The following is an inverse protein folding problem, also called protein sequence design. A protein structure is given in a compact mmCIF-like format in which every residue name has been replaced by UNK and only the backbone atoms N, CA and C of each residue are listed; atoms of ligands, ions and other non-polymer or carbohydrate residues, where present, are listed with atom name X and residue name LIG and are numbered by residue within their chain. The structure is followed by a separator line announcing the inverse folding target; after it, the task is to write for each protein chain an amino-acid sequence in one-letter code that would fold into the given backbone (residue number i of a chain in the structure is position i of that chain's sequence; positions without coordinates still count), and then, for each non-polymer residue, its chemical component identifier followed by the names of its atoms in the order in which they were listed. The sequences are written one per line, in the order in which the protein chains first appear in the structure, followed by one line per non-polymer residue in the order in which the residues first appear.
data_IF_623556111030
#
_entry.id   IF_623556111030
#
_cell.length_a   1.000
_cell.length_b   1.000
_cell.length_c   1.000
_cell.angle_alpha   90.00
_cell.angle_beta   90.00
_cell.angle_gamma   90.00
#
_symmetry.space_group_name_H-M   'P 1'
#
loop_
_entity.id
_entity.type
_entity.pdbx_description
1 polymer ?
#
# COMPACT_ATOMS: atom_id res chain seq x y z
N UNK A 1 33.52 74.99 -27.15
CA UNK A 1 33.48 73.97 -27.87
C UNK A 1 32.68 72.48 -27.45
N UNK A 2 31.05 72.45 -27.75
CA UNK A 2 30.78 71.47 -27.58
C UNK A 2 29.97 70.69 -26.59
N UNK A 3 28.67 70.90 -25.98
CA UNK A 3 27.10 70.16 -26.71
C UNK A 3 27.22 68.93 -26.09
N UNK A 4 26.30 68.40 -25.46
CA UNK A 4 24.80 67.46 -25.72
C UNK A 4 26.13 66.01 -24.15
N UNK A 5 24.57 65.57 -23.44
CA UNK A 5 23.35 65.22 -23.62
C UNK A 5 22.85 64.45 -22.41
N UNK A 6 21.43 64.56 -22.03
CA UNK A 6 21.35 63.20 -21.05
C UNK A 6 20.81 61.94 -21.42
N UNK A 7 21.09 61.25 -21.34
CA UNK A 7 20.21 60.01 -20.96
C UNK A 7 19.92 59.09 -19.52
N UNK A 8 18.88 59.44 -18.88
CA UNK A 8 18.16 58.30 -18.15
C UNK A 8 18.68 57.07 -19.10
N UNK A 9 18.66 56.08 -17.74
CA UNK A 9 18.68 54.46 -17.82
C UNK A 9 17.79 54.10 -16.52
N UNK A 10 16.55 54.09 -16.11
CA UNK A 10 16.54 53.23 -15.03
C UNK A 10 16.59 51.53 -15.57
N UNK A 11 17.26 51.03 -15.15
CA UNK A 11 17.25 49.50 -15.02
C UNK A 11 16.72 48.58 -13.92
N UNK A 12 15.60 48.64 -14.02
CA UNK A 12 14.53 47.52 -13.21
C UNK A 12 15.67 46.46 -13.33
N UNK A 13 16.73 45.84 -12.80
CA UNK A 13 16.88 44.94 -12.51
C UNK A 13 15.63 43.57 -11.85
N UNK A 14 15.19 42.78 -12.92
CA UNK A 14 13.73 41.79 -12.65
C UNK A 14 15.29 40.94 -11.76
N UNK A 15 14.53 41.45 -10.12
CA UNK A 15 14.72 39.71 -9.47
C UNK A 15 14.15 38.63 -10.31
N UNK A 16 14.63 37.17 -10.35
CA UNK A 16 13.84 35.94 -10.92
C UNK A 16 13.16 35.72 -9.82
N UNK A 17 11.89 35.95 -10.14
CA UNK A 17 10.96 34.90 -8.94
C UNK A 17 11.13 33.22 -9.12
N UNK A 18 12.02 32.80 -8.20
CA UNK A 18 11.64 31.18 -7.95
C UNK A 18 10.45 31.61 -7.69
N UNK A 19 9.98 30.90 -8.83
CA UNK A 19 8.95 29.52 -8.60
C UNK A 19 9.82 28.39 -7.48
N UNK A 20 9.37 28.88 -6.05
CA UNK A 20 9.09 28.05 -4.89
C UNK A 20 8.37 26.70 -6.03
N UNK A 21 9.35 25.82 -6.57
CA UNK A 21 8.29 24.31 -6.60
C UNK A 21 7.93 23.75 -5.23
N UNK A 22 6.99 24.21 -4.56
CA UNK A 22 6.32 23.49 -3.59
C UNK A 22 6.39 21.89 -4.09
N UNK A 23 7.38 21.55 -2.71
CA UNK A 23 7.66 19.95 -2.70
C UNK A 23 6.56 19.51 -2.47
N UNK A 24 5.86 18.83 -3.57
CA UNK A 24 4.86 17.63 -2.85
C UNK A 24 5.24 16.74 -2.05
N UNK A 25 4.33 17.15 -0.82
CA UNK A 25 4.41 16.21 0.39
C UNK A 25 4.55 15.07 -0.07
N UNK A 26 4.80 13.98 0.89
CA UNK A 26 4.99 12.74 0.85
C UNK A 26 3.43 12.18 0.76
N UNK A 27 3.51 11.25 -0.51
CA UNK A 27 1.59 10.93 -0.73
C UNK A 27 1.35 10.14 0.69
N UNK A 28 1.86 9.55 1.42
CA UNK A 28 1.15 9.40 2.35
C UNK A 28 1.95 9.68 3.82
N UNK A 29 1.45 10.44 4.65
CA UNK A 29 1.86 11.24 5.71
C UNK A 29 2.18 10.40 6.66
N UNK A 30 2.05 8.98 7.07
CA UNK A 30 2.53 8.14 8.28
C UNK A 30 1.21 8.35 8.84
N UNK A 31 0.35 9.07 9.12
CA UNK A 31 -0.77 9.21 10.22
C UNK A 31 -1.81 7.75 9.43
N UNK A 32 -2.14 6.95 10.67
CA UNK A 32 -3.06 5.89 10.16
C UNK A 32 -4.30 6.47 11.51
N UNK A 33 -5.36 5.86 10.90
CA UNK A 33 -7.01 5.74 11.49
C UNK A 33 -7.44 4.53 11.59
N UNK A 34 -8.02 3.90 12.74
CA UNK A 34 -9.00 2.69 13.35
C UNK A 34 -9.47 2.25 12.20
N UNK A 35 -9.71 1.20 11.64
CA UNK A 35 -10.80 0.46 11.38
C UNK A 35 -11.57 -0.78 11.80
N UNK A 36 -12.55 -0.78 12.07
CA UNK A 36 -13.15 -2.19 12.59
C UNK A 36 -14.23 -2.44 12.24
N UNK A 37 -14.21 -4.45 11.50
CA UNK A 37 -15.59 -4.88 10.59
C UNK A 37 -15.67 -5.70 11.25
N UNK A 38 -17.01 -5.44 12.73
CA UNK A 38 -17.59 -6.19 13.67
C UNK A 38 -18.15 -7.52 13.01
N UNK A 39 -18.53 -7.34 11.43
CA UNK A 39 -19.17 -8.72 10.69
C UNK A 39 -18.03 -9.59 10.19
N UNK A 40 -17.11 -8.94 9.89
CA UNK A 40 -15.78 -9.93 9.33
C UNK A 40 -14.86 -10.14 10.51
N UNK A 41 -14.71 -9.72 11.56
CA UNK A 41 -14.35 -10.13 13.09
C UNK A 41 -12.58 -9.47 12.67
N UNK A 42 -12.84 -8.57 12.55
CA UNK A 42 -10.96 -7.78 12.73
C UNK A 42 -10.62 -6.15 12.52
N UNK A 43 -9.82 -6.39 12.76
CA UNK A 43 -9.29 -4.14 12.97
C UNK A 43 -7.66 -4.18 12.36
N UNK A 44 -7.66 -2.76 11.89
CA UNK A 44 -6.58 -2.64 11.41
C UNK A 44 -6.53 -1.25 11.03
N UNK A 45 -5.19 -0.35 11.42
CA UNK A 45 -4.74 0.79 11.06
C UNK A 45 -4.41 0.57 9.75
N UNK A 46 -5.36 1.93 9.00
CA UNK A 46 -5.24 2.27 7.56
C UNK A 46 -4.50 3.69 7.57
N UNK A 47 -3.56 3.86 6.51
CA UNK A 47 -3.29 5.50 6.39
C UNK A 47 -4.58 6.47 6.30
N UNK A 48 -4.22 7.30 6.55
CA UNK A 48 -5.84 8.57 6.62
C UNK A 48 -5.79 8.96 4.82
N UNK A 49 -4.81 8.63 4.27
CA UNK A 49 -5.57 9.12 2.70
C UNK A 49 -6.45 8.34 2.02
N UNK A 50 -6.63 6.96 2.62
CA UNK A 50 -7.10 5.57 2.13
C UNK A 50 -8.87 6.02 2.95
N UNK A 51 -9.55 6.34 1.48
CA UNK A 51 -11.11 6.55 1.75
C UNK A 51 -11.19 5.01 1.98
N UNK A 52 -12.50 4.65 3.47
CA UNK A 52 -12.90 3.75 3.96
C UNK A 52 -14.22 2.77 3.04
N UNK A 53 -14.33 1.75 3.22
CA UNK A 53 -15.48 0.95 2.77
C UNK A 53 -16.24 1.32 3.91
N UNK A 54 -17.65 0.94 3.62
CA UNK A 54 -18.41 0.28 4.36
C UNK A 54 -18.55 -0.81 5.07
N UNK A 55 -18.16 -1.19 6.00
CA UNK A 55 -18.21 -2.67 6.62
C UNK A 55 -18.93 -3.80 5.95
N UNK A 56 -18.73 -4.57 6.72
CA UNK A 56 -19.71 -6.08 6.57
C UNK A 56 -19.74 -6.47 4.95
N UNK A 57 -18.99 -6.14 4.00
CA UNK A 57 -18.80 -7.00 2.75
C UNK A 57 -17.66 -8.44 2.57
N UNK A 58 -17.87 -8.68 1.37
CA UNK A 58 -16.43 -10.16 1.81
C UNK A 58 -15.51 -9.96 1.43
N UNK A 59 -15.62 -8.54 0.63
CA UNK A 59 -14.55 -7.97 -0.16
C UNK A 59 -14.52 -6.48 0.52
N UNK A 60 -13.62 -5.71 1.77
CA UNK A 60 -13.73 -4.52 1.50
C UNK A 60 -12.51 -3.51 0.57
N UNK A 61 -12.20 -2.72 -0.25
CA UNK A 61 -12.09 -2.27 -0.80
C UNK A 61 -11.74 -0.41 -0.13
N UNK A 62 -10.41 -0.30 0.86
CA UNK A 62 -9.29 1.24 0.94
C UNK A 62 -9.06 1.97 -0.47
N UNK A 63 -9.94 3.04 -0.96
CA UNK A 63 -9.52 3.64 -2.04
C UNK A 63 -8.14 4.39 -1.59
N UNK A 64 -6.80 4.19 -2.10
CA UNK A 64 -5.64 5.17 -1.37
C UNK A 64 -5.80 5.91 -2.79
N UNK A 65 -4.68 7.28 -2.56
CA UNK A 65 -4.19 8.28 -3.86
C UNK A 65 -3.61 7.73 -5.07
N UNK A 66 -4.18 8.54 -6.65
CA UNK A 66 -2.83 7.76 -7.37
C UNK A 66 -1.79 8.09 -7.29
N UNK A 67 -1.16 7.47 -7.12
CA UNK A 67 0.52 7.54 -7.42
C UNK A 67 1.52 6.88 -8.10
N UNK A 68 2.59 7.44 -9.23
CA UNK A 68 3.14 6.95 -9.98
C UNK A 68 2.76 5.62 -11.37
N UNK A 69 1.39 6.24 -12.10
CA UNK A 69 0.79 5.83 -12.48
C UNK A 69 -0.83 4.92 -11.99
N UNK A 70 -0.61 4.59 -10.93
CA UNK A 70 -1.56 3.60 -10.55
C UNK A 70 -2.36 4.35 -9.35
N UNK A 71 -3.63 4.21 -8.90
CA UNK A 71 -4.54 3.86 -7.91
C UNK A 71 -3.48 3.16 -6.77
N UNK A 72 -3.22 3.28 -5.71
CA UNK A 72 -2.71 2.91 -4.64
C UNK A 72 -4.29 2.13 -4.16
N UNK A 73 -4.11 1.16 -3.54
CA UNK A 73 -5.56 0.33 -2.79
C UNK A 73 -5.26 -0.63 -1.93
N UNK A 74 -5.87 -0.73 -0.88
CA UNK A 74 -5.73 -1.98 0.06
C UNK A 74 -7.01 -2.56 0.46
N UNK A 75 -6.79 -3.78 0.07
CA UNK A 75 -8.27 -4.90 -0.02
C UNK A 75 -8.40 -5.64 0.94
N UNK A 76 -9.47 -6.01 1.93
CA UNK A 76 -9.55 -7.15 2.70
C UNK A 76 -10.40 -8.22 2.43
N UNK A 77 -10.35 -9.29 1.79
CA UNK A 77 -10.88 -10.28 1.42
C UNK A 77 -11.47 -11.34 2.61
N UNK A 78 -12.39 -11.60 2.73
CA UNK A 78 -12.51 -12.35 4.29
C UNK A 78 -13.35 -13.41 3.85
N UNK A 79 -12.82 -14.90 4.21
CA UNK A 79 -13.61 -15.91 3.56
C UNK A 79 -13.96 -16.77 4.73
N UNK A 80 -15.08 -17.22 4.94
CA UNK A 80 -15.52 -18.06 6.04
C UNK A 80 -15.37 -19.59 6.02
N UNK A 81 -14.41 -19.99 6.68
CA UNK A 81 -14.70 -21.45 6.47
C UNK A 81 -14.56 -22.13 7.97
N UNK A 82 -15.76 -22.10 8.54
CA UNK A 82 -15.91 -22.53 9.79
C UNK A 82 -15.37 -24.14 10.38
N UNK A 83 -15.69 -24.66 9.27
CA UNK A 83 -15.21 -25.91 9.40
C UNK A 83 -14.07 -26.96 9.27
N UNK A 84 -13.09 -25.53 8.80
CA UNK A 84 -11.53 -26.45 8.86
C UNK A 84 -11.06 -25.36 9.98
N UNK A 85 -10.29 -26.41 10.64
CA UNK A 85 -9.75 -25.47 11.24
C UNK A 85 -8.53 -24.53 11.05
N UNK A 86 -7.84 -23.39 11.88
CA UNK A 86 -7.48 -22.31 11.12
C UNK A 86 -6.20 -22.49 10.79
N UNK A 87 -5.42 -23.14 12.14
CA UNK A 87 -4.11 -23.83 12.13
C UNK A 87 -3.71 -24.74 10.78
N UNK A 88 -4.88 -25.28 10.41
CA UNK A 88 -4.92 -26.64 8.98
C UNK A 88 -5.00 -25.18 7.84
N UNK A 89 -5.71 -24.74 7.47
CA UNK A 89 -5.72 -23.77 6.31
C UNK A 89 -4.39 -22.96 6.46
N UNK A 90 -4.04 -22.67 7.55
CA UNK A 90 -2.59 -21.38 7.95
C UNK A 90 -1.43 -22.49 7.34
N UNK A 91 -1.78 -23.87 7.63
CA UNK A 91 -0.23 -24.67 7.79
C UNK A 91 -0.16 -25.27 5.62
N UNK A 92 -1.67 -25.33 4.87
CA UNK A 92 -1.56 -25.82 3.41
C UNK A 92 -1.49 -24.28 2.97
N UNK A 93 -1.80 -22.92 3.26
CA UNK A 93 -1.75 -22.31 2.51
C UNK A 93 -0.25 -21.84 2.40
N UNK A 94 0.36 -21.15 3.55
CA UNK A 94 1.78 -20.99 3.85
C UNK A 94 2.90 -22.04 3.39
N UNK A 95 2.65 -23.12 2.97
CA UNK A 95 3.41 -24.31 2.08
C UNK A 95 2.91 -24.05 0.91
N UNK A 96 1.74 -24.01 0.26
CA UNK A 96 1.67 -23.70 -1.30
C UNK A 96 2.15 -22.27 -1.53
N UNK A 97 2.10 -21.18 -1.15
CA UNK A 97 2.87 -20.20 -1.33
C UNK A 97 4.44 -20.23 -1.60
N UNK A 98 4.49 -20.99 -0.78
CA UNK A 98 6.27 -21.40 -0.57
C UNK A 98 6.96 -21.59 -1.66
N UNK A 99 6.06 -22.67 -2.69
CA UNK A 99 5.87 -23.20 -3.79
C UNK A 99 5.87 -22.50 -5.39
N UNK A 100 5.25 -21.13 -5.41
CA UNK A 100 4.31 -20.16 -5.85
C UNK A 100 5.29 -19.72 -6.46
N UNK A 101 6.06 -19.79 -7.71
CA UNK A 101 7.44 -19.27 -8.43
C UNK A 101 6.86 -17.75 -8.43
N UNK A 102 5.65 -17.34 -8.46
CA UNK A 102 5.27 -15.61 -8.39
C UNK A 102 5.17 -15.27 -7.06
N UNK A 103 5.24 -15.66 -5.85
CA UNK A 103 5.66 -15.23 -4.75
C UNK A 103 7.29 -15.03 -4.42
N UNK A 104 7.70 -14.24 -3.34
CA UNK A 104 9.04 -14.06 -2.15
C UNK A 104 8.64 -13.63 -1.48
N UNK A 105 9.74 -13.91 -0.63
CA UNK A 105 9.74 -13.36 1.06
C UNK A 105 8.46 -13.61 2.02
N UNK A 106 8.07 -14.60 1.59
CA UNK A 106 7.64 -15.76 2.78
C UNK A 106 7.64 -15.14 3.76
N UNK A 107 7.28 -14.69 4.77
CA UNK A 107 7.47 -14.42 6.31
C UNK A 107 6.20 -14.51 7.25
N UNK A 108 6.41 -15.99 7.93
CA UNK A 108 5.65 -15.42 9.47
C UNK A 108 5.51 -14.45 10.01
N UNK A 109 4.67 -13.63 10.15
CA UNK A 109 3.93 -12.26 10.77
C UNK A 109 2.68 -13.08 12.73
N UNK A 110 3.02 -12.28 13.57
CA UNK A 110 2.51 -12.59 14.48
C UNK A 110 0.88 -11.56 14.56
N UNK A 111 -0.01 -12.40 14.74
CA UNK A 111 -1.90 -11.93 14.29
C UNK A 111 -2.85 -12.45 15.72
N UNK A 112 -2.67 -11.30 16.57
CA UNK A 112 -3.50 -11.09 17.25
C UNK A 112 -4.57 -12.10 17.12
N UNK A 113 -5.32 -12.87 17.97
CA UNK A 113 -6.41 -13.98 17.59
C UNK A 113 -6.04 -14.96 16.47
N UNK A 114 -4.91 -14.90 15.97
CA UNK A 114 -4.89 -16.28 15.10
C UNK A 114 -3.41 -16.27 14.61
N UNK A 115 -3.21 -16.76 13.15
CA UNK A 115 -1.62 -17.01 12.50
C UNK A 115 -1.51 -16.35 11.03
N UNK A 116 -0.60 -15.42 10.75
CA UNK A 116 -0.83 -15.31 9.26
C UNK A 116 0.83 -15.27 9.11
N UNK A 117 0.78 -14.43 7.50
CA UNK A 117 2.20 -14.47 6.84
C UNK A 117 2.07 -13.55 5.87
N UNK A 118 3.00 -12.68 5.96
CA UNK A 118 2.91 -11.88 4.69
C UNK A 118 4.13 -12.73 3.62
N UNK A 119 3.71 -11.64 1.96
CA UNK A 119 4.47 -12.43 0.95
C UNK A 119 4.15 -11.29 0.14
N UNK A 120 4.87 -11.71 -1.06
CA UNK A 120 5.40 -10.45 -2.14
C UNK A 120 4.87 -10.81 -3.34
N UNK A 121 4.50 -10.24 -4.15
CA UNK A 121 4.37 -10.66 -5.52
C UNK A 121 6.01 -10.60 -6.36
N UNK A 122 6.66 -11.37 -7.34
CA UNK A 122 7.85 -11.13 -7.89
C UNK A 122 7.59 -9.95 -8.81
N UNK A 123 9.04 -8.92 -9.03
CA UNK A 123 8.91 -8.37 -9.96
C UNK A 123 9.42 -8.80 -11.29
N UNK A 124 8.53 -9.94 -11.82
CA UNK A 124 8.51 -10.31 -13.13
C UNK A 124 6.64 -10.66 -13.39
N UNK A 125 6.59 -10.63 -14.37
CA UNK A 125 5.15 -10.84 -15.03
C UNK A 125 5.12 -12.65 -15.51
N UNK A 126 4.15 -13.04 -15.94
CA UNK A 126 3.50 -14.43 -15.63
C UNK A 126 4.60 -15.51 -17.67
N UNK A 127 4.87 -13.95 -18.14
CA UNK A 127 5.93 -14.82 -19.51
C UNK A 127 7.42 -14.98 -18.77
N UNK A 128 7.74 -14.43 -17.61
CA UNK A 128 9.08 -14.47 -17.15
C UNK A 128 10.01 -13.09 -17.42
N UNK A 129 8.98 -11.93 -18.39
CA UNK A 129 9.80 -10.44 -18.28
C UNK A 129 9.51 -9.94 -16.98
N UNK A 130 10.62 -8.73 -16.84
CA UNK A 130 10.09 -8.03 -15.76
C UNK A 130 9.17 -6.80 -15.50
N UNK A 131 8.51 -6.50 -14.64
CA UNK A 131 7.54 -6.16 -14.69
C UNK A 131 7.76 -4.63 -15.07
N UNK A 132 6.85 -3.95 -16.01
CA UNK A 132 7.57 -2.41 -16.22
C UNK A 132 6.88 -1.86 -15.04
N UNK A 133 7.19 -0.31 -14.99
CA UNK A 133 6.92 1.06 -13.93
C UNK A 133 5.68 0.59 -13.59
N UNK A 134 4.93 0.81 -14.56
CA UNK A 134 3.54 0.80 -14.46
C UNK A 134 2.28 -0.35 -14.51
N UNK A 135 3.08 -1.35 -14.62
CA UNK A 135 2.56 -2.88 -14.24
C UNK A 135 2.04 -2.94 -12.79
N UNK A 136 0.70 -3.10 -12.57
CA UNK A 136 0.26 -3.79 -11.17
C UNK A 136 0.82 -4.85 -10.43
N UNK A 137 1.13 -4.12 -9.14
CA UNK A 137 2.21 -5.31 -7.90
C UNK A 137 1.26 -5.37 -6.60
N UNK A 138 1.37 -6.07 -6.32
CA UNK A 138 0.64 -6.43 -5.16
C UNK A 138 1.73 -7.21 -3.93
N UNK A 139 1.44 -6.90 -2.37
CA UNK A 139 2.03 -7.43 -1.37
C UNK A 139 0.92 -7.89 -0.54
N UNK A 140 0.93 -8.83 0.49
CA UNK A 140 0.04 -9.76 0.83
C UNK A 140 0.26 -9.97 1.70
N UNK A 141 -0.81 -10.26 2.62
CA UNK A 141 -0.90 -10.87 4.05
C UNK A 141 -2.15 -11.55 4.34
N UNK A 142 -1.76 -12.85 4.38
CA UNK A 142 -2.78 -13.71 4.62
C UNK A 142 -2.87 -14.14 6.19
N UNK A 143 -4.02 -14.33 6.60
CA UNK A 143 -4.61 -14.26 8.11
C UNK A 143 -5.43 -15.45 8.56
N UNK A 144 -5.10 -15.81 9.02
CA UNK A 144 -6.52 -17.26 9.95
C UNK A 144 -6.25 -17.37 11.32
N UNK A 145 -8.29 -17.52 11.43
CA UNK A 145 -8.22 -17.57 12.97
C UNK A 145 -9.57 -17.13 13.01
N UNK A 146 -11.16 -17.53 13.81
CA UNK A 146 -11.85 -17.63 14.37
C UNK A 146 -12.74 -18.50 13.42
N UNK A 147 -12.30 -19.19 12.55
CA UNK A 147 -13.12 -20.30 11.43
C UNK A 147 -13.27 -19.10 10.23
N UNK A 148 -11.95 -18.39 10.08
CA UNK A 148 -12.15 -17.73 8.74
C UNK A 148 -10.01 -17.71 8.44
N UNK A 149 -10.35 -16.86 6.75
CA UNK A 149 -9.52 -16.55 6.18
C UNK A 149 -9.45 -15.28 5.52
N UNK A 150 -8.11 -14.33 6.00
CA UNK A 150 -8.22 -12.94 5.32
C UNK A 150 -7.19 -12.90 4.26
N UNK A 151 -7.44 -12.43 2.90
CA UNK A 151 -6.65 -12.27 2.65
C UNK A 151 -6.17 -10.75 2.09
N UNK A 152 -5.36 -9.95 2.54
CA UNK A 152 -5.08 -8.82 2.72
C UNK A 152 -3.68 -8.38 1.85
N UNK A 153 -4.28 -7.58 0.74
CA UNK A 153 -3.89 -7.23 -0.48
C UNK A 153 -3.69 -5.51 -0.16
N UNK A 154 -2.17 -4.92 -0.36
CA UNK A 154 -2.30 -3.59 -0.95
C UNK A 154 -1.54 -3.57 -2.17
N UNK A 155 -2.33 -2.83 -3.28
CA UNK A 155 -1.97 -2.99 -4.60
C UNK A 155 -1.48 -1.49 -5.01
N UNK A 156 -1.28 -1.47 -6.49
CA UNK A 156 -0.90 -0.19 -6.94
C UNK A 156 0.32 -0.40 -8.11
N UNK A 157 0.94 0.83 -8.96
CA UNK A 157 2.02 0.34 -9.73
C UNK A 157 3.23 -0.56 -9.11
N UNK A 158 4.41 -1.05 -9.89
CA UNK A 158 5.20 -1.37 -9.57
C UNK A 158 6.12 -0.74 -8.87
N UNK A 159 6.59 0.58 -9.85
CA UNK A 159 6.93 1.68 -9.18
C UNK A 159 6.53 2.21 -7.94
N UNK A 160 5.05 2.42 -7.44
CA UNK A 160 4.58 2.82 -6.16
C UNK A 160 5.15 1.98 -5.25
N UNK A 161 5.86 0.77 -5.48
CA UNK A 161 7.26 -0.23 -4.40
C UNK A 161 8.61 -0.36 -4.26
N UNK A 162 8.74 0.57 -5.28
CA UNK A 162 10.20 0.97 -4.50
C UNK A 162 10.47 1.72 -4.00
N UNK A 163 9.11 2.88 -3.53
CA UNK A 163 9.41 3.96 -2.99
C UNK A 163 9.29 3.46 -1.12
N UNK A 164 10.21 3.60 -0.14
CA UNK A 164 10.18 3.20 1.06
C UNK A 164 8.64 3.86 2.12
N UNK A 165 8.04 5.22 1.59
CA UNK A 165 6.84 5.47 1.86
C UNK A 165 5.91 4.13 2.45
N UNK A 166 5.50 3.91 0.67
CA UNK A 166 4.31 2.79 0.18
C UNK A 166 4.80 1.38 0.89
N UNK A 167 5.85 0.97 0.97
CA UNK A 167 6.37 -0.29 2.02
C UNK A 167 6.31 -0.26 3.15
N UNK A 168 6.62 1.02 3.62
CA UNK A 168 6.50 1.10 5.37
C UNK A 168 5.02 0.97 5.88
N UNK A 169 4.13 1.55 5.03
CA UNK A 169 2.73 1.96 4.73
C UNK A 169 2.06 0.56 4.75
N UNK A 170 2.20 -0.80 3.94
CA UNK A 170 2.30 -1.96 3.96
C UNK A 170 2.69 -2.68 5.67
N UNK A 171 4.24 -2.27 5.58
CA UNK A 171 4.25 -3.08 6.76
C UNK A 171 3.49 -2.52 8.41
N UNK A 172 2.90 -1.51 8.31
CA UNK A 172 2.88 -1.19 9.54
C UNK A 172 0.77 -1.48 9.45
N UNK A 173 0.99 -1.51 8.14
CA UNK A 173 -0.92 -2.00 8.10
C UNK A 173 -0.57 -3.60 8.68
N UNK A 174 0.30 -4.06 8.08
CA UNK A 174 0.18 -5.78 8.66
C UNK A 174 0.73 -5.77 10.29
N UNK A 175 1.72 -4.71 10.95
CA UNK A 175 1.74 -4.77 12.23
C UNK A 175 0.75 -4.67 12.58
N UNK A 176 -0.66 -3.58 12.06
CA UNK A 176 -1.71 -3.48 12.99
C UNK A 176 -2.80 -4.58 13.10
N UNK A 177 -2.71 -5.38 11.90
CA UNK A 177 -4.03 -6.16 11.48
C UNK A 177 -4.37 -7.20 12.95
N UNK A 178 -5.54 -7.29 13.34
CA UNK A 178 -6.25 -8.43 14.74
C UNK A 178 -7.56 -8.64 14.10
N UNK A 179 -7.19 -10.23 14.69
CA UNK A 179 -8.18 -10.73 14.70
C UNK A 179 -9.12 -10.79 15.63
N UNK A 180 -10.43 -10.55 15.81
CA UNK A 180 -11.52 -10.27 16.77
C UNK A 180 -12.54 -11.41 17.18
#
# INVERSE_FOLDING_TARGET
MKKSMLVFLLVLFLFPVAQAQEEEGPILSGQTKAFTDGTNHFAVQVPVEFKEPAPGGPVLTFEGPVYRGGGLSFHVNTVNMPSVPSDTMYGINIEQTRKDPFYTEVTEVKIPGGKGYMFKEVGKERDGNAKSADSIHRWHLAAFGGGRYYNCTMGGSFSSFEDPVVTKAFQDIVKSFKIQ
#
